data_IF_961214037982
#
_entry.id   IF_961214037982
#
_cell.length_a   1.000
_cell.length_b   1.000
_cell.length_c   1.000
_cell.angle_alpha   90.00
_cell.angle_beta   90.00
_cell.angle_gamma   90.00
#
_symmetry.space_group_name_H-M   'P 1'
#
loop_
_entity.id
_entity.type
_entity.pdbx_description
1 polymer ?
#
# COMPACT_ATOMS: atom_id res chain seq x y z
N UNK A 1 68.55 -12.65 -1.65
CA UNK A 1 67.58 -12.00 -1.85
C UNK A 1 65.91 -12.76 -1.98
N UNK A 2 65.42 -11.87 -1.28
CA UNK A 2 64.18 -12.65 -1.74
C UNK A 2 62.90 -13.44 -0.79
N UNK A 3 62.34 -12.83 -0.01
CA UNK A 3 61.05 -13.23 0.64
C UNK A 3 60.01 -12.76 -0.40
N UNK A 4 58.83 -13.30 -0.54
CA UNK A 4 57.56 -12.80 -1.05
C UNK A 4 56.61 -13.58 -1.35
N UNK A 5 55.92 -14.42 0.08
CA UNK A 5 54.26 -13.51 0.45
C UNK A 5 53.30 -14.42 -0.88
N UNK A 6 52.51 -15.24 -0.05
CA UNK A 6 51.15 -15.78 -0.89
C UNK A 6 50.36 -15.26 -0.36
N UNK A 7 49.92 -14.02 -1.09
CA UNK A 7 48.06 -13.60 -1.14
C UNK A 7 47.58 -14.99 -1.91
N UNK A 8 46.32 -15.29 -0.64
CA UNK A 8 44.86 -15.89 -1.57
C UNK A 8 44.10 -14.57 -1.25
N UNK A 9 43.04 -14.54 -2.01
CA UNK A 9 41.66 -14.56 -1.45
C UNK A 9 41.22 -13.39 -2.56
N UNK A 10 40.31 -13.79 -2.74
CA UNK A 10 38.77 -12.97 -3.16
C UNK A 10 38.75 -12.60 -4.60
N UNK A 11 38.08 -12.86 -5.77
CA UNK A 11 37.49 -12.37 -6.91
C UNK A 11 36.75 -11.59 -6.34
N UNK A 12 36.63 -10.06 -6.61
CA UNK A 12 36.20 -9.10 -5.91
C UNK A 12 34.98 -8.89 -7.64
N UNK A 13 33.63 -9.32 -7.55
CA UNK A 13 32.67 -9.04 -8.76
C UNK A 13 32.40 -7.85 -9.02
N UNK A 14 31.76 -7.45 -10.26
CA UNK A 14 31.24 -6.10 -10.35
C UNK A 14 30.66 -5.41 -9.49
N UNK A 15 30.29 -4.66 -8.19
CA UNK A 15 29.47 -4.42 -7.68
C UNK A 15 28.23 -3.87 -7.90
N UNK A 16 27.10 -4.29 -7.56
CA UNK A 16 25.90 -3.95 -8.21
C UNK A 16 25.73 -2.44 -7.96
N UNK A 17 25.01 -2.07 -8.59
CA UNK A 17 25.14 -0.14 -8.30
C UNK A 17 24.13 0.27 -7.24
N UNK A 18 24.21 0.64 -6.26
CA UNK A 18 23.29 0.79 -5.06
C UNK A 18 22.85 1.77 -5.32
N UNK A 19 21.02 1.08 -5.38
CA UNK A 19 19.97 2.38 -5.62
C UNK A 19 20.40 3.83 -5.53
N UNK A 20 20.92 4.80 -6.13
CA UNK A 20 20.90 6.26 -5.93
C UNK A 20 19.79 6.40 -5.20
N UNK A 21 19.51 6.83 -3.91
CA UNK A 21 18.33 7.42 -3.12
C UNK A 21 18.79 8.79 -3.86
N UNK A 22 17.86 9.30 -4.64
CA UNK A 22 17.68 10.64 -5.22
C UNK A 22 17.72 11.53 -4.15
N UNK A 23 18.46 12.25 -3.54
CA UNK A 23 18.92 13.75 -3.07
C UNK A 23 17.95 14.43 -3.19
N UNK A 24 16.69 14.45 -1.40
CA UNK A 24 15.59 14.63 -1.30
C UNK A 24 15.49 16.11 -1.25
N UNK A 25 15.79 17.13 -2.21
CA UNK A 25 15.42 18.70 -2.29
C UNK A 25 13.78 18.72 -3.12
N UNK A 26 13.88 17.75 -4.06
CA UNK A 26 12.55 17.77 -4.40
C UNK A 26 10.86 17.30 -4.37
N UNK A 27 11.21 16.18 -2.92
CA UNK A 27 10.73 15.68 -2.35
C UNK A 27 9.63 16.91 -1.52
N UNK A 28 10.26 17.80 -1.21
CA UNK A 28 9.75 18.83 -0.27
C UNK A 28 8.87 19.52 -0.90
N UNK A 29 8.90 20.06 -2.42
CA UNK A 29 8.23 20.60 -3.14
C UNK A 29 7.12 19.84 -3.46
N UNK A 30 7.14 18.62 -3.93
CA UNK A 30 6.09 17.87 -4.19
C UNK A 30 5.13 17.10 -2.88
N UNK A 31 5.43 17.48 -1.79
CA UNK A 31 4.67 17.41 -0.69
C UNK A 31 3.52 18.77 -0.20
N UNK A 32 4.65 20.02 -0.65
CA UNK A 32 4.26 21.20 -0.54
C UNK A 32 2.94 21.41 -1.57
N UNK A 33 3.21 21.16 -2.93
CA UNK A 33 2.16 20.92 -3.67
C UNK A 33 0.93 20.07 -3.80
N UNK A 34 1.11 18.92 -3.33
CA UNK A 34 0.21 17.94 -2.42
C UNK A 34 -0.77 18.54 -1.38
N UNK A 35 -0.26 19.83 -0.48
CA UNK A 35 -0.83 20.08 0.68
C UNK A 35 -1.66 21.28 -0.07
N UNK A 36 -0.86 21.75 -1.02
CA UNK A 36 -1.95 22.99 -1.26
C UNK A 36 -3.13 23.02 -2.29
N UNK A 37 -3.44 21.99 -2.81
CA UNK A 37 -4.38 21.49 -3.42
C UNK A 37 -5.19 20.40 -2.31
N UNK A 38 -5.55 20.49 -0.90
CA UNK A 38 -5.85 20.14 -0.58
C UNK A 38 -7.06 20.99 0.71
N UNK A 39 -7.44 21.88 0.15
CA UNK A 39 -8.60 22.56 0.61
C UNK A 39 -10.18 22.26 1.16
N UNK A 40 -10.55 20.84 0.79
CA UNK A 40 -11.82 19.98 1.03
C UNK A 40 -11.59 19.38 2.26
N UNK A 41 -11.74 19.40 3.16
CA UNK A 41 -11.94 18.33 4.47
C UNK A 41 -13.12 17.22 3.84
N UNK A 42 -12.42 16.08 3.66
CA UNK A 42 -13.45 14.96 3.25
C UNK A 42 -14.94 14.75 4.06
N UNK A 43 -15.53 14.83 3.14
CA UNK A 43 -17.29 15.39 3.59
C UNK A 43 -17.69 13.89 3.30
N UNK A 44 -18.13 12.90 4.08
CA UNK A 44 -18.67 12.00 3.84
C UNK A 44 -20.48 12.30 3.25
N UNK A 45 -20.26 12.03 1.75
CA UNK A 45 -21.32 11.82 1.19
C UNK A 45 -22.48 11.26 1.97
N UNK A 46 -23.63 11.77 1.80
CA UNK A 46 -24.51 10.64 2.46
C UNK A 46 -24.58 9.50 1.78
N UNK A 47 -24.77 8.72 2.69
CA UNK A 47 -24.51 7.05 2.36
C UNK A 47 -25.99 6.73 1.06
N UNK A 48 -25.55 6.88 -0.11
CA UNK A 48 -26.82 6.85 -0.84
C UNK A 48 -27.98 5.81 -0.47
N UNK A 49 -29.04 5.48 -0.79
CA UNK A 49 -29.72 4.30 0.19
C UNK A 49 -29.71 3.27 -1.57
N UNK A 50 -28.77 2.28 -1.35
CA UNK A 50 -28.22 1.35 -1.59
C UNK A 50 -29.73 0.42 -1.81
N UNK A 51 -30.70 0.83 -2.38
CA UNK A 51 -31.38 -0.45 -2.06
C UNK A 51 -31.14 -1.10 -3.65
N UNK A 52 -30.41 -2.68 -3.11
CA UNK A 52 -30.41 -3.59 -3.57
C UNK A 52 -29.42 -3.95 -4.28
N UNK A 53 -28.41 -4.68 -3.06
CA UNK A 53 -27.52 -6.22 -2.65
C UNK A 53 -28.00 -7.43 -2.47
N UNK A 54 -29.56 -7.45 -2.23
CA UNK A 54 -29.81 -8.45 -2.32
C UNK A 54 -29.69 -9.81 -3.48
N UNK A 55 -29.02 -10.80 -3.31
CA UNK A 55 -28.28 -11.27 -4.67
C UNK A 55 -26.91 -10.54 -5.87
N UNK A 56 -26.76 -9.44 -5.17
CA UNK A 56 -25.50 -9.49 -5.19
C UNK A 56 -24.60 -10.09 -5.35
N UNK A 57 -23.17 -10.02 -5.45
CA UNK A 57 -22.29 -10.45 -5.24
C UNK A 57 -20.77 -9.21 -4.43
N UNK A 58 -20.28 -9.45 -3.55
CA UNK A 58 -19.49 -8.63 -3.00
C UNK A 58 -18.11 -9.15 -2.89
N UNK A 59 -16.71 -8.59 -3.14
CA UNK A 59 -15.57 -9.12 -2.84
C UNK A 59 -14.98 -7.99 -1.93
N UNK A 60 -14.75 -7.84 -0.27
CA UNK A 60 -13.94 -6.86 0.34
C UNK A 60 -12.85 -7.41 0.58
N UNK A 61 -11.70 -6.12 -0.04
CA UNK A 61 -9.97 -6.91 0.39
C UNK A 61 -9.97 -6.34 1.64
N UNK A 62 -9.18 -6.58 2.23
CA UNK A 62 -9.26 -5.84 4.06
C UNK A 62 -10.16 -6.13 5.23
N UNK A 63 -11.02 -6.72 4.66
CA UNK A 63 -12.40 -7.32 5.39
C UNK A 63 -12.09 -7.82 6.89
N UNK A 64 -11.03 -7.85 7.06
CA UNK A 64 -10.57 -8.66 8.33
C UNK A 64 -10.88 -8.00 9.84
N UNK A 65 -10.24 -6.77 9.23
CA UNK A 65 -10.98 -5.50 10.76
C UNK A 65 -10.83 -4.12 10.40
N UNK A 66 -10.54 -3.38 10.62
CA UNK A 66 -11.27 -1.82 10.76
C UNK A 66 -12.60 -1.67 9.89
N UNK A 67 -12.37 -0.96 8.46
CA UNK A 67 -13.21 0.16 7.73
C UNK A 67 -13.78 -1.35 6.60
N UNK A 68 -12.83 -2.15 6.49
CA UNK A 68 -13.22 -3.01 5.97
C UNK A 68 -14.30 -4.33 6.41
N UNK A 69 -13.95 -4.53 7.82
CA UNK A 69 -15.07 -5.57 8.59
C UNK A 69 -16.11 -5.07 8.25
N UNK A 70 -16.39 -3.48 8.86
CA UNK A 70 -17.62 -2.74 8.54
C UNK A 70 -18.43 -2.65 7.21
N UNK A 71 -18.14 -2.69 6.05
CA UNK A 71 -18.19 -2.47 5.04
C UNK A 71 -18.46 -3.98 4.60
N UNK A 72 -17.59 -5.06 4.81
CA UNK A 72 -18.33 -6.38 4.60
C UNK A 72 -20.31 -7.13 5.52
N UNK A 73 -19.72 -6.13 6.39
CA UNK A 73 -20.83 -6.87 7.64
C UNK A 73 -22.30 -5.92 7.08
N UNK A 74 -22.27 -4.84 6.47
CA UNK A 74 -23.32 -3.91 6.24
C UNK A 74 -23.57 -4.92 4.51
N UNK A 75 -22.80 -5.03 3.76
CA UNK A 75 -22.95 -5.87 2.37
C UNK A 75 -23.84 -7.12 2.53
N UNK A 76 -23.06 -7.83 3.68
CA UNK A 76 -23.88 -8.95 4.50
C UNK A 76 -25.07 -8.72 4.46
N UNK A 77 -26.14 -7.46 5.21
CA UNK A 77 -26.55 -7.02 6.29
C UNK A 77 -28.14 -6.64 5.08
N UNK A 78 -27.80 -5.92 4.06
CA UNK A 78 -28.23 -5.69 2.94
C UNK A 78 -28.70 -6.84 1.44
N UNK A 79 -28.07 -8.33 2.03
CA UNK A 79 -28.23 -9.39 1.42
C UNK A 79 -27.24 -9.60 0.40
N UNK A 80 -26.53 -9.02 0.31
CA UNK A 80 -24.98 -9.68 -0.63
C UNK A 80 -24.57 -11.16 -0.41
N UNK A 81 -23.87 -11.74 -1.80
CA UNK A 81 -23.24 -12.98 -1.65
C UNK A 81 -21.57 -12.04 -0.63
N UNK A 82 -21.04 -12.63 -0.22
CA UNK A 82 -19.80 -12.51 0.62
C UNK A 82 -18.62 -12.88 0.57
N UNK A 83 -17.50 -12.54 -0.11
CA UNK A 83 -16.29 -12.88 0.39
C UNK A 83 -15.44 -12.00 0.41
N UNK A 84 -14.43 -12.39 1.65
CA UNK A 84 -13.26 -11.61 2.17
C UNK A 84 -12.24 -12.32 2.47
N UNK A 85 -10.76 -11.84 2.60
CA UNK A 85 -9.73 -12.46 3.59
C UNK A 85 -10.17 -12.15 4.95
N UNK A 86 -9.32 -13.11 5.01
CA UNK A 86 -9.07 -13.05 6.78
C UNK A 86 -7.74 -13.55 7.17
N UNK A 87 -6.80 -12.98 7.93
CA UNK A 87 -5.58 -13.39 8.15
C UNK A 87 -5.70 -13.89 9.79
N UNK A 88 -5.10 -14.65 9.93
CA UNK A 88 -5.18 -15.45 11.67
C UNK A 88 -3.96 -14.61 12.26
#
# INVERSE_FOLDING_TARGET
MNTAENNGGEARGPGSPSPATPERDDAGEAVELLLEEVEEETQTQPAGHFSGFRGRTAIVTGGATGIGRRTALEFARCGANMAFNWVD
#
